data_IF_127095407042
#
_entry.id   IF_127095407042
#
_cell.length_a   1.000
_cell.length_b   1.000
_cell.length_c   1.000
_cell.angle_alpha   90.00
_cell.angle_beta   90.00
_cell.angle_gamma   90.00
#
_symmetry.space_group_name_H-M   'P 1'
#
loop_
_entity.id
_entity.type
_entity.pdbx_description
1 polymer ?
#
# COMPACT_ATOMS: atom_id res chain seq x y z
N UNK A 1 0.41 -20.59 -7.16
CA UNK A 1 1.25 -21.20 -6.21
C UNK A 1 1.05 -22.46 -5.24
N UNK A 2 2.46 -23.55 -5.27
CA UNK A 2 2.56 -24.41 -4.65
C UNK A 2 2.49 -24.22 -2.59
N UNK A 3 1.69 -24.81 -1.76
CA UNK A 3 1.99 -24.70 -0.19
C UNK A 3 3.48 -24.44 0.10
N UNK A 4 4.53 -25.10 -0.63
CA UNK A 4 5.52 -24.82 -0.04
C UNK A 4 6.20 -23.89 -0.89
N UNK A 5 5.87 -23.21 -1.31
CA UNK A 5 6.26 -22.05 -1.51
C UNK A 5 6.72 -20.58 -0.84
N UNK A 6 8.12 -20.72 -0.52
CA UNK A 6 8.45 -19.58 0.88
C UNK A 6 8.90 -17.79 0.95
N UNK A 7 9.45 -18.47 -0.98
CA UNK A 7 9.78 -16.81 -1.46
C UNK A 7 9.57 -16.84 -3.03
N UNK A 8 9.59 -15.48 -3.45
CA UNK A 8 9.37 -15.48 -4.93
C UNK A 8 10.52 -14.39 -4.99
N UNK A 9 11.73 -14.75 -5.49
CA UNK A 9 12.86 -14.30 -5.46
C UNK A 9 12.97 -12.70 -6.61
N UNK A 10 13.82 -11.69 -6.53
CA UNK A 10 14.18 -10.63 -6.97
C UNK A 10 13.93 -10.44 -8.42
N UNK A 11 12.80 -10.19 -9.42
CA UNK A 11 12.70 -10.42 -10.10
C UNK A 11 12.47 -11.35 -10.77
N UNK A 12 11.70 -12.30 -10.19
CA UNK A 12 11.27 -13.58 -10.80
C UNK A 12 10.43 -13.71 -12.02
N UNK A 13 9.54 -12.46 -12.12
CA UNK A 13 8.72 -12.13 -12.87
C UNK A 13 8.55 -11.15 -13.46
N UNK A 14 10.06 -10.29 -13.42
CA UNK A 14 9.68 -9.10 -13.79
C UNK A 14 9.41 -8.99 -15.61
N UNK A 15 8.75 -7.68 -16.17
CA UNK A 15 8.29 -7.56 -16.90
C UNK A 15 7.27 -9.16 -18.07
N UNK A 16 6.54 -9.70 -17.20
CA UNK A 16 5.67 -10.80 -17.48
C UNK A 16 4.86 -10.31 -17.85
N UNK A 17 4.40 -9.11 -18.98
CA UNK A 17 3.16 -7.64 -19.11
C UNK A 17 1.73 -8.42 -19.67
N UNK A 18 2.30 -10.30 -20.11
CA UNK A 18 0.55 -10.67 -20.42
C UNK A 18 0.32 -11.77 -19.26
N UNK A 19 0.71 -11.90 -18.01
CA UNK A 19 0.40 -11.93 -16.63
C UNK A 19 -0.84 -11.66 -16.43
N UNK A 20 -1.97 -12.08 -16.49
CA UNK A 20 -3.29 -11.62 -15.89
C UNK A 20 -3.74 -11.56 -14.35
N UNK A 21 -2.94 -12.78 -14.13
CA UNK A 21 -3.92 -13.81 -12.61
C UNK A 21 -2.55 -13.96 -11.88
N UNK A 22 -2.81 -14.29 -10.77
CA UNK A 22 -1.21 -15.06 -9.85
C UNK A 22 -2.72 -15.71 -8.89
N UNK A 23 -2.55 -17.20 -8.75
CA UNK A 23 -3.19 -17.56 -7.72
C UNK A 23 -2.29 -17.98 -6.39
N UNK A 24 -2.35 -17.50 -5.35
CA UNK A 24 -1.83 -17.52 -3.91
C UNK A 24 -2.48 -18.10 -3.15
N UNK A 25 -4.02 -18.48 -3.48
CA UNK A 25 -4.87 -19.18 -2.79
C UNK A 25 -4.22 -20.95 -2.00
N UNK A 26 -3.18 -21.18 -2.53
CA UNK A 26 -2.29 -22.66 -1.80
C UNK A 26 -0.76 -21.85 -1.07
N UNK A 27 -0.71 -20.55 -1.42
CA UNK A 27 0.66 -20.11 -0.91
C UNK A 27 1.37 -19.79 0.85
N UNK A 28 0.91 -20.32 1.35
CA UNK A 28 -0.27 -20.28 2.68
C UNK A 28 1.66 -20.09 4.05
N UNK A 29 3.19 -20.80 2.81
CA UNK A 29 4.37 -21.08 3.52
C UNK A 29 4.90 -19.67 3.47
N UNK A 30 4.56 -18.68 2.12
CA UNK A 30 5.14 -17.74 1.44
C UNK A 30 5.17 -16.55 2.46
N UNK A 31 6.76 -16.27 2.42
CA UNK A 31 7.11 -15.21 3.61
C UNK A 31 7.83 -13.71 2.97
N UNK A 32 7.97 -13.86 1.80
CA UNK A 32 8.62 -12.74 0.73
C UNK A 32 8.27 -12.79 -0.36
N UNK A 33 8.32 -11.78 -0.91
CA UNK A 33 7.93 -11.26 -2.72
C UNK A 33 8.96 -10.41 -2.68
N UNK A 34 10.06 -10.43 -3.21
CA UNK A 34 11.17 -9.99 -3.69
C UNK A 34 11.15 -8.76 -4.63
N UNK A 35 12.45 -8.11 -4.64
CA UNK A 35 12.64 -6.67 -5.10
C UNK A 35 12.18 -7.15 -6.62
N UNK A 36 11.46 -6.10 -7.28
CA UNK A 36 10.81 -5.90 -8.33
C UNK A 36 10.03 -7.34 -8.93
N UNK A 37 9.97 -8.45 -7.85
CA UNK A 37 9.37 -9.89 -8.42
C UNK A 37 8.51 -9.55 -9.64
N UNK A 38 7.57 -8.94 -9.76
CA UNK A 38 6.41 -8.40 -10.48
C UNK A 38 6.93 -7.29 -11.60
N UNK A 39 7.80 -6.57 -11.19
CA UNK A 39 8.36 -5.14 -11.86
C UNK A 39 7.35 -5.34 -13.66
N UNK A 40 6.75 -4.00 -13.76
CA UNK A 40 6.39 -3.77 -15.27
C UNK A 40 4.99 -5.25 -15.25
N UNK A 41 4.75 -5.93 -14.88
CA UNK A 41 3.18 -7.17 -14.99
C UNK A 41 2.33 -6.21 -15.54
N UNK A 42 2.23 -5.41 -16.25
CA UNK A 42 1.13 -4.62 -16.38
C UNK A 42 -0.24 -5.20 -16.94
N UNK A 43 -0.16 -6.96 -17.29
CA UNK A 43 -1.70 -7.57 -17.56
C UNK A 43 -2.31 -7.57 -16.06
N UNK A 44 -1.94 -7.62 -15.32
CA UNK A 44 -2.42 -8.28 -13.72
C UNK A 44 -2.87 -7.19 -13.06
N UNK A 45 -4.30 -8.03 -12.86
CA UNK A 45 -5.61 -7.37 -12.73
C UNK A 45 -5.61 -7.18 -11.25
N UNK A 46 -5.70 -8.31 -10.79
CA UNK A 46 -6.44 -8.52 -8.67
C UNK A 46 -5.06 -9.47 -8.43
N UNK A 47 -5.21 -8.94 -6.88
CA UNK A 47 -3.44 -9.52 -6.16
C UNK A 47 -4.05 -10.11 -5.08
N UNK A 48 -4.56 -11.49 -4.84
CA UNK A 48 -5.17 -11.21 -3.72
C UNK A 48 -4.56 -12.29 -2.63
N UNK A 49 -3.55 -11.74 -1.93
CA UNK A 49 -2.87 -12.48 -1.05
C UNK A 49 -3.22 -12.59 0.78
N UNK A 50 -4.42 -12.82 0.49
CA UNK A 50 -5.49 -12.99 2.00
C UNK A 50 -4.89 -14.45 2.32
N UNK A 51 -4.45 -15.61 1.59
CA UNK A 51 -4.11 -16.20 1.78
C UNK A 51 -2.83 -16.81 2.63
N UNK A 52 -1.92 -15.99 2.41
CA UNK A 52 -0.68 -15.73 2.46
C UNK A 52 0.11 -15.21 3.71
N UNK A 53 -0.80 -16.25 4.69
CA UNK A 53 -0.41 -16.05 6.26
C UNK A 53 0.45 -15.89 6.83
N UNK A 54 2.11 -16.42 6.36
CA UNK A 54 3.18 -16.43 6.90
C UNK A 54 3.79 -15.29 6.05
N UNK A 55 3.41 -14.73 4.95
CA UNK A 55 4.07 -13.11 4.54
C UNK A 55 4.90 -12.48 6.01
N UNK A 56 5.85 -12.26 4.98
CA UNK A 56 6.73 -11.28 6.44
C UNK A 56 6.55 -9.52 5.20
N UNK A 57 7.41 -9.61 4.60
CA UNK A 57 7.63 -8.64 3.46
C UNK A 57 7.84 -8.25 2.15
N UNK A 58 7.16 -7.59 1.81
CA UNK A 58 7.23 -7.48 0.09
C UNK A 58 8.37 -6.06 -0.36
N UNK A 59 8.99 -6.66 -1.38
CA UNK A 59 10.18 -5.99 -1.94
C UNK A 59 9.99 -4.91 -2.00
N UNK A 60 11.11 -3.74 -2.39
CA UNK A 60 10.92 -2.27 -3.36
C UNK A 60 10.53 -2.93 -4.63
N UNK A 61 9.72 -2.05 -5.36
CA UNK A 61 9.11 -2.11 -6.85
C UNK A 61 8.29 -3.74 -7.12
N UNK A 62 8.18 -4.42 -6.14
CA UNK A 62 7.65 -5.83 -6.48
C UNK A 62 6.59 -5.47 -7.43
N UNK A 63 6.03 -4.72 -7.62
CA UNK A 63 4.62 -4.18 -8.33
C UNK A 63 4.44 -3.11 -8.80
N UNK A 64 5.56 -2.52 -9.20
CA UNK A 64 5.89 -1.10 -9.55
C UNK A 64 5.51 -1.18 -11.04
N UNK A 65 4.40 -0.40 -11.83
CA UNK A 65 3.56 -0.14 -12.85
C UNK A 65 2.88 -1.25 -12.94
N UNK A 66 2.14 -1.80 -12.37
CA UNK A 66 0.97 -2.81 -12.89
C UNK A 66 0.09 -2.50 -13.21
N UNK A 67 -0.10 -1.71 -14.40
CA UNK A 67 -1.05 -0.72 -14.48
C UNK A 67 -2.55 -0.86 -14.85
N UNK A 68 -2.48 -2.24 -15.11
CA UNK A 68 -4.06 -2.73 -14.79
C UNK A 68 -4.39 -3.22 -13.56
N UNK A 69 -3.40 -3.52 -12.71
CA UNK A 69 -4.27 -3.71 -11.36
C UNK A 69 -5.20 -2.70 -10.22
N UNK A 70 -6.15 -3.46 -10.58
CA UNK A 70 -7.31 -2.50 -9.69
C UNK A 70 -7.68 -3.35 -8.05
N UNK A 71 -7.26 -3.94 -7.40
CA UNK A 71 -7.35 -4.76 -6.43
C UNK A 71 -6.55 -5.26 -5.80
N UNK A 72 -6.13 -5.17 -4.45
CA UNK A 72 -5.08 -5.39 -3.64
C UNK A 72 -5.65 -5.90 -2.25
N UNK A 73 -5.29 -6.98 -2.18
CA UNK A 73 -6.09 -8.00 -0.61
C UNK A 73 -4.85 -8.23 -0.02
N UNK A 74 -4.67 -7.82 1.02
CA UNK A 74 -3.79 -8.42 1.97
C UNK A 74 -4.21 -8.79 3.98
N UNK A 75 -5.72 -9.09 3.77
CA UNK A 75 -6.69 -8.80 5.06
C UNK A 75 -6.43 -10.60 5.98
N UNK A 76 -5.22 -11.45 5.43
CA UNK A 76 -4.89 -12.12 5.81
C UNK A 76 -3.28 -12.02 6.54
N UNK A 77 -2.72 -11.59 5.97
CA UNK A 77 -1.15 -11.02 5.73
C UNK A 77 -1.26 -10.49 7.46
N UNK A 78 -1.53 -11.41 8.36
CA UNK A 78 -1.12 -10.56 10.22
C UNK A 78 0.10 -10.21 10.43
N UNK A 79 1.10 -10.92 9.84
CA UNK A 79 2.96 -11.01 9.95
C UNK A 79 3.38 -10.14 8.99
N UNK A 80 2.80 -9.25 7.97
CA UNK A 80 2.89 -8.32 7.32
C UNK A 80 3.72 -7.28 7.83
N UNK A 81 5.19 -7.32 8.09
CA UNK A 81 5.77 -6.41 8.64
C UNK A 81 5.94 -4.52 7.87
N UNK A 82 6.36 -4.89 6.47
CA UNK A 82 6.36 -3.81 5.64
C UNK A 82 5.75 -4.22 4.14
N UNK A 83 5.63 -3.23 3.38
CA UNK A 83 5.76 -3.00 2.10
C UNK A 83 6.85 -2.14 1.64
N UNK A 84 7.36 -2.65 0.76
CA UNK A 84 9.12 -1.53 0.53
C UNK A 84 8.72 -0.30 -0.61
N UNK A 85 9.10 0.35 -0.75
CA UNK A 85 9.44 1.33 -1.71
C UNK A 85 8.85 1.47 -2.77
N UNK A 86 7.91 2.36 -3.09
CA UNK A 86 7.53 2.23 -5.01
C UNK A 86 6.98 1.04 -4.82
N UNK A 87 6.47 -0.03 -4.21
CA UNK A 87 5.94 -1.24 -4.01
C UNK A 87 4.97 -1.75 -4.97
N UNK A 88 4.01 -0.23 -5.59
CA UNK A 88 2.66 -0.54 -6.07
C UNK A 88 2.97 1.02 -6.79
N UNK A 89 3.71 2.02 -7.07
CA UNK A 89 4.16 2.96 -7.78
C UNK A 89 3.34 3.20 -9.21
N UNK A 90 2.67 3.73 -9.66
CA UNK A 90 1.92 3.60 -11.23
C UNK A 90 1.04 2.64 -11.48
N UNK A 91 0.53 1.83 -10.57
CA UNK A 91 -0.38 1.19 -10.53
C UNK A 91 -1.73 1.75 -10.63
N UNK A 92 -1.92 2.23 -11.87
CA UNK A 92 -2.68 3.24 -12.16
C UNK A 92 -4.21 3.30 -12.19
N UNK A 93 -4.47 1.46 -12.17
CA UNK A 93 -6.00 1.39 -12.44
C UNK A 93 -6.32 0.91 -10.51
N UNK A 94 -5.27 1.14 -10.02
CA UNK A 94 -5.56 0.45 -8.57
C UNK A 94 -6.70 1.49 -8.02
N UNK A 95 -7.55 0.54 -7.16
CA UNK A 95 -8.65 1.05 -6.78
C UNK A 95 -8.89 0.96 -5.02
N UNK A 96 -8.30 -0.06 -4.66
CA UNK A 96 -8.33 -0.77 -3.59
C UNK A 96 -7.45 -0.96 -2.96
N UNK A 97 -7.12 -0.81 -1.59
CA UNK A 97 -6.01 -1.89 -1.03
C UNK A 97 -6.68 -1.81 0.23
N UNK A 98 -6.61 -3.79 0.72
CA UNK A 98 -7.29 -3.82 1.71
C UNK A 98 -5.92 -4.90 2.59
N UNK A 99 -5.48 -3.55 3.87
CA UNK A 99 -4.60 -3.85 5.00
C UNK A 99 -5.24 -4.47 6.43
N UNK A 100 -6.43 -4.30 6.08
CA UNK A 100 -6.97 -4.84 7.03
C UNK A 100 -6.34 -6.06 8.10
N UNK A 101 -6.50 -6.23 9.15
CA UNK A 101 -5.87 -7.36 10.05
C UNK A 101 -4.42 -7.28 9.39
N UNK A 102 -3.54 -6.20 8.81
CA UNK A 102 -2.18 -6.69 9.08
C UNK A 102 -1.39 -6.11 10.58
N UNK A 103 -1.64 -6.70 11.63
CA UNK A 103 -1.21 -5.94 12.94
C UNK A 103 0.41 -5.92 13.30
N UNK A 104 0.89 -6.29 12.31
CA UNK A 104 2.62 -6.66 12.59
C UNK A 104 3.02 -5.11 11.08
N UNK A 105 1.95 -4.79 10.55
CA UNK A 105 2.62 -3.82 9.94
C UNK A 105 2.89 -2.32 10.76
N UNK A 106 4.25 -2.09 10.25
CA UNK A 106 5.08 -1.22 11.31
C UNK A 106 4.95 0.07 10.02
N UNK A 107 5.54 -0.12 9.29
CA UNK A 107 5.88 0.99 7.72
C UNK A 107 4.98 0.75 6.39
N UNK A 108 4.53 1.75 5.96
CA UNK A 108 4.50 2.01 4.33
C UNK A 108 5.68 2.56 3.85
N UNK A 109 6.71 2.09 3.41
CA UNK A 109 7.81 2.81 3.01
C UNK A 109 7.16 4.16 1.38
N UNK A 110 8.42 4.71 1.52
CA UNK A 110 8.41 5.71 0.50
C UNK A 110 8.13 5.26 -0.78
N UNK A 111 6.84 6.29 -1.30
CA UNK A 111 6.13 6.20 -2.50
C UNK A 111 5.40 5.13 -2.76
N UNK A 112 5.00 3.98 -2.14
CA UNK A 112 4.46 3.28 -2.44
C UNK A 112 3.54 2.33 -2.91
N UNK A 113 2.51 3.89 -2.80
CA UNK A 113 1.06 3.69 -3.68
C UNK A 113 1.25 5.11 -4.27
N UNK A 114 2.44 5.65 -4.60
CA UNK A 114 2.30 7.27 -5.26
C UNK A 114 1.70 6.71 -6.71
N UNK A 115 1.18 7.83 -7.48
CA UNK A 115 0.66 7.73 -8.76
C UNK A 115 -0.37 6.86 -9.01
N UNK A 116 -0.93 5.80 -7.65
CA UNK A 116 -2.28 5.06 -7.85
C UNK A 116 -3.61 6.06 -8.15
N UNK A 117 -3.77 6.83 -9.31
CA UNK A 117 -4.16 7.75 -9.81
C UNK A 117 -6.00 7.52 -9.22
N UNK A 118 -5.99 6.39 -9.56
CA UNK A 118 -7.73 5.74 -9.11
C UNK A 118 -7.79 5.24 -7.84
N UNK A 119 -6.77 5.14 -7.37
CA UNK A 119 -6.90 4.61 -5.75
C UNK A 119 -8.20 5.84 -5.04
N UNK A 120 -9.32 4.98 -4.24
CA UNK A 120 -10.05 5.18 -3.81
C UNK A 120 -10.34 5.39 -2.08
N UNK A 121 -10.03 3.86 -2.00
CA UNK A 121 -9.49 3.69 -0.47
C UNK A 121 -8.61 2.58 -0.24
N UNK A 122 -8.27 2.90 1.11
CA UNK A 122 -7.38 2.20 1.65
C UNK A 122 -7.73 1.50 3.28
N UNK A 123 -8.02 0.21 3.22
CA UNK A 123 -8.38 -0.49 4.59
C UNK A 123 -7.22 -0.67 5.37
N UNK A 124 -7.79 -0.08 6.59
CA UNK A 124 -6.41 -0.04 7.81
C UNK A 124 -7.05 -0.91 9.00
N UNK A 125 -8.46 -1.09 9.39
CA UNK A 125 -8.66 -1.29 10.22
C UNK A 125 -7.75 -2.89 10.75
N UNK A 126 -7.22 -2.89 12.01
CA UNK A 126 -6.63 -3.42 12.27
C UNK A 126 -4.76 -3.24 12.55
N UNK A 127 -4.73 -2.35 11.72
CA UNK A 127 -2.97 -1.68 11.38
C UNK A 127 -2.67 -1.00 12.92
N UNK A 128 -2.66 -2.07 13.93
CA UNK A 128 -2.37 -1.01 15.40
C UNK A 128 -1.12 -0.98 15.76
N UNK A 129 0.13 -1.68 14.77
CA UNK A 129 1.52 -1.30 14.80
C UNK A 129 1.86 -0.48 13.74
N UNK A 130 1.14 0.18 13.12
CA UNK A 130 1.54 1.11 11.33
C UNK A 130 1.98 2.44 12.41
N UNK A 131 3.25 2.81 12.75
CA UNK A 131 4.46 3.78 13.67
C UNK A 131 4.30 5.14 12.25
N UNK A 132 4.67 4.64 10.63
CA UNK A 132 5.30 5.66 9.98
C UNK A 132 4.40 4.92 8.39
N UNK A 133 3.92 6.47 7.88
CA UNK A 133 3.50 6.66 6.78
C UNK A 133 4.81 7.16 5.87
N UNK A 134 4.98 6.55 4.83
CA UNK A 134 6.40 7.02 4.21
C UNK A 134 6.73 8.16 3.31
N UNK A 135 7.58 8.99 2.69
CA UNK A 135 7.47 10.06 1.88
C UNK A 135 6.92 9.87 0.51
N UNK A 136 5.53 10.64 0.72
CA UNK A 136 4.57 10.29 -1.22
C UNK A 136 4.17 8.95 -0.94
N UNK A 137 3.68 8.30 0.18
CA UNK A 137 3.49 7.33 -0.11
C UNK A 137 1.92 7.02 -0.73
N UNK A 138 1.23 7.64 -0.73
CA UNK A 138 0.03 8.21 -1.30
C UNK A 138 -0.20 9.57 -2.72
N UNK A 139 1.37 10.47 -2.74
CA UNK A 139 0.91 10.94 -3.52
C UNK A 139 0.85 10.91 -4.74
N UNK A 140 -0.19 12.05 -5.52
CA UNK A 140 -0.15 12.14 -6.81
C UNK A 140 0.16 13.00 -7.82
N UNK A 141 1.58 13.20 -8.45
CA UNK A 141 2.41 14.16 -9.15
C UNK A 141 1.55 14.40 -10.13
N UNK A 142 1.03 13.68 -10.87
CA UNK A 142 0.76 13.34 -12.79
C UNK A 142 -0.87 13.93 -12.47
N UNK A 143 -1.51 13.30 -11.87
CA UNK A 143 -3.00 13.64 -11.76
C UNK A 143 -4.47 14.17 -10.47
N UNK A 144 -5.07 14.33 -10.37
CA UNK A 144 -5.67 14.34 -9.25
C UNK A 144 -6.24 13.39 -8.61
N UNK A 145 -5.62 12.73 -7.46
CA UNK A 145 -6.16 11.42 -6.64
C UNK A 145 -7.66 11.58 -6.09
N UNK A 146 -8.24 10.56 -6.49
CA UNK A 146 -9.44 9.94 -5.99
C UNK A 146 -9.33 9.51 -4.69
N UNK A 147 -8.19 8.96 -4.17
CA UNK A 147 -8.28 8.89 -2.59
C UNK A 147 -8.84 9.91 -1.19
N UNK A 148 -10.54 9.28 -1.14
CA UNK A 148 -10.92 10.25 -0.30
C UNK A 148 -11.33 9.40 0.86
N UNK A 149 -11.17 7.93 1.13
CA UNK A 149 -11.03 6.96 2.21
C UNK A 149 -10.05 6.58 2.77
N UNK A 150 -9.78 7.33 3.86
CA UNK A 150 -8.29 7.27 4.18
C UNK A 150 -8.31 7.38 6.45
N UNK A 151 -9.08 5.93 6.85
CA UNK A 151 -9.30 6.48 8.14
C UNK A 151 -8.20 6.27 9.27
N UNK A 152 -7.39 7.70 9.85
CA UNK A 152 -6.35 7.59 10.71
C UNK A 152 -6.81 7.34 11.66
N UNK A 153 -8.36 7.32 12.21
CA UNK A 153 -8.76 7.34 13.99
C UNK A 153 -8.03 6.13 14.65
N UNK A 154 -8.32 4.51 13.37
CA UNK A 154 -7.82 3.27 13.81
C UNK A 154 -6.25 3.31 14.09
N UNK A 155 -5.06 4.23 13.45
CA UNK A 155 -4.48 4.05 13.84
C UNK A 155 -3.17 4.45 15.23
N UNK A 156 -4.07 4.13 16.08
CA UNK A 156 -3.16 4.07 17.33
C UNK A 156 -1.72 4.71 17.29
N UNK A 157 -0.83 3.89 16.83
CA UNK A 157 0.66 3.56 17.25
C UNK A 157 1.14 4.89 15.85
N UNK A 158 0.46 5.45 14.95
CA UNK A 158 1.02 6.23 14.18
C UNK A 158 1.40 7.58 14.80
N UNK A 159 3.02 7.77 13.98
CA UNK A 159 3.33 8.40 15.03
C UNK A 159 4.12 10.04 13.91
N UNK A 160 4.32 9.30 12.45
CA UNK A 160 5.34 10.04 11.61
C UNK A 160 4.35 10.06 10.40
N UNK A 161 4.28 11.35 9.82
CA UNK A 161 3.39 10.85 8.29
C UNK A 161 4.43 12.02 7.47
N UNK A 162 5.35 11.29 6.33
CA UNK A 162 6.25 11.58 5.78
C UNK A 162 6.16 12.70 4.68
N UNK A 163 7.40 13.23 4.24
CA UNK A 163 6.95 14.85 2.88
C UNK A 163 6.50 14.20 2.31
N UNK A 164 5.43 15.31 1.45
CA UNK A 164 4.26 14.87 0.60
C UNK A 164 3.39 13.90 0.75
N UNK A 165 2.91 12.90 1.74
CA UNK A 165 2.61 11.52 1.90
C UNK A 165 1.23 11.47 1.45
N UNK A 166 0.41 12.51 1.27
CA UNK A 166 -1.02 12.49 1.00
C UNK A 166 -1.15 13.69 -0.12
N UNK A 167 0.07 14.23 -0.55
CA UNK A 167 -0.01 15.59 -1.42
C UNK A 167 -0.81 15.10 -2.61
N UNK A 168 -1.71 16.00 -2.80
CA UNK A 168 -2.67 16.30 -3.68
C UNK A 168 -4.02 15.10 -3.95
N UNK A 169 -4.14 14.38 -2.72
CA UNK A 169 -4.95 13.12 -2.23
C UNK A 169 -6.91 14.30 -2.80
N UNK A 170 -7.47 13.72 -2.97
CA UNK A 170 -8.87 14.06 -2.41
C UNK A 170 -9.52 14.09 -0.99
N UNK A 171 -8.81 13.37 -0.09
CA UNK A 171 -8.90 13.55 1.86
C UNK A 171 -9.88 14.15 1.84
N UNK A 172 -10.71 14.35 2.08
CA UNK A 172 -12.39 15.20 2.76
C UNK A 172 -12.95 15.53 4.00
N UNK A 173 -13.77 16.35 4.29
CA UNK A 173 -13.97 16.50 5.67
C UNK A 173 -12.79 16.89 7.10
N UNK A 174 -13.17 16.06 8.12
CA UNK A 174 -12.56 16.19 9.32
C UNK A 174 -11.48 15.05 8.92
N UNK A 175 -9.91 15.23 9.27
CA UNK A 175 -9.10 14.77 9.44
C UNK A 175 -8.59 14.42 11.24
N UNK A 176 -9.17 13.15 11.55
CA UNK A 176 -9.26 13.04 12.90
C UNK A 176 -7.97 12.01 13.29
N UNK A 177 -6.94 12.50 13.96
CA UNK A 177 -5.70 11.51 14.24
C UNK A 177 -5.91 10.56 15.86
N UNK A 178 -6.02 9.01 15.42
CA UNK A 178 -5.75 8.83 17.19
C UNK A 178 -4.41 9.29 17.59
N UNK A 179 -4.41 9.81 18.91
CA UNK A 179 -3.55 10.33 19.67
C UNK A 179 -2.19 10.05 19.66
N UNK A 180 -1.17 10.45 19.39
CA UNK A 180 0.21 10.33 19.35
C UNK A 180 1.36 10.80 17.84
N UNK A 181 0.56 11.62 17.19
CA UNK A 181 1.33 12.55 15.98
C UNK A 181 2.18 12.92 16.33
N UNK A 182 3.51 12.91 16.38
CA UNK A 182 4.76 13.77 16.50
C UNK A 182 5.19 14.48 15.30
N UNK A 183 5.57 13.98 14.22
CA UNK A 183 5.98 14.59 12.64
C UNK A 183 4.53 14.67 11.92
N UNK A 184 4.55 15.75 10.94
CA UNK A 184 3.94 15.87 9.86
C UNK A 184 5.01 16.25 9.00
N UNK A 185 5.49 15.31 8.04
CA UNK A 185 6.62 15.98 6.87
C UNK A 185 6.39 17.49 6.26
N UNK A 186 7.03 17.94 5.55
CA UNK A 186 6.38 19.01 4.52
C UNK A 186 5.65 18.31 3.39
N UNK A 187 4.60 19.51 3.24
CA UNK A 187 3.81 19.14 2.01
C UNK A 187 2.97 17.73 2.45
N UNK A 188 3.11 17.44 3.78
CA UNK A 188 2.16 16.07 3.90
C UNK A 188 0.95 16.11 3.33
N UNK A 189 -0.01 17.07 3.16
CA UNK A 189 -1.40 17.41 2.94
C UNK A 189 -1.67 18.28 1.66
N UNK A 190 -0.42 18.68 1.43
CA UNK A 190 -0.48 20.00 0.22
C UNK A 190 -1.33 19.39 -0.74
N UNK A 191 -2.11 20.61 -1.23
CA UNK A 191 -3.14 20.26 -2.13
C UNK A 191 -4.48 19.92 -1.95
N UNK A 192 -4.59 19.22 -0.78
CA UNK A 192 -6.32 18.72 -0.28
C UNK A 192 -6.83 19.95 0.15
N UNK A 193 -7.23 19.47 -1.04
CA UNK A 193 -8.90 21.23 -0.77
C UNK A 193 -9.97 21.14 -0.19
N UNK A 194 -10.09 19.64 0.35
CA UNK A 194 -11.43 19.12 0.82
C UNK A 194 -11.31 19.24 2.35
N UNK A 195 -10.54 19.09 2.69
CA UNK A 195 -10.35 19.20 4.43
C UNK A 195 -10.99 20.13 4.91
N UNK A 196 -11.91 20.25 5.55
CA UNK A 196 -12.54 21.27 6.49
C UNK A 196 -11.79 21.32 8.19
N UNK A 197 -11.16 20.18 8.70
CA UNK A 197 -10.64 20.50 10.09
C UNK A 197 -9.63 19.05 10.43
N UNK A 198 -8.74 19.35 11.16
CA UNK A 198 -8.09 18.60 11.80
C UNK A 198 -7.71 18.23 13.23
N UNK A 199 -8.27 17.35 13.50
CA UNK A 199 -7.92 17.02 15.08
C UNK A 199 -6.79 15.76 16.06
N UNK A 200 -6.06 16.33 16.40
CA UNK A 200 -4.56 15.49 17.03
C UNK A 200 -5.01 15.11 18.36
#
# INVERSE_FOLDING_TARGET
>A
FPKALEMIDQEAFSGCNTLTEIDFSKATQLRSIGHRAFYECSGLRDLDLSACTSLVGIGSNAFYRCSNLQAVNFSGCGKLTSIGSYAFQYCSSLRTVDLSNCSALVTLESYVFSDCSNLTSVGLAGCTALTTIGEGAFNNNYSSSQLSDFDFSQLTALKDIGESAFSNSALAGDIAFASGITQLGRNAFSGCRNITSVDF
#
